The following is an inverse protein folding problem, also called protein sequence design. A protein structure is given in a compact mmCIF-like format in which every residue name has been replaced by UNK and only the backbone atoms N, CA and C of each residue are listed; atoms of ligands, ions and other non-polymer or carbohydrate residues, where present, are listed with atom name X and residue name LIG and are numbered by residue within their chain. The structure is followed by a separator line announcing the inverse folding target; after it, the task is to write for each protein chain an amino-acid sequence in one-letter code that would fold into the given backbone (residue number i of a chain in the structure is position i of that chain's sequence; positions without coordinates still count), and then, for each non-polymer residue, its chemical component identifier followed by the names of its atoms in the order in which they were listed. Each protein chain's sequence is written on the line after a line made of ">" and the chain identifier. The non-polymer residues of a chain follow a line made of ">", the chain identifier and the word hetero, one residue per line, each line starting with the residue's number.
data_IF_879346694973
#
_entry.id   IF_879346694973
#
_cell.length_a   1.000
_cell.length_b   1.000
_cell.length_c   1.000
_cell.angle_alpha   90.00
_cell.angle_beta   90.00
_cell.angle_gamma   90.00
#
_symmetry.space_group_name_H-M   'P 1'
#
loop_
_entity.id
_entity.type
_entity.pdbx_description
1 polymer ?
#
# COMPACT_ATOMS: atom_id res chain seq x y z
N UNK A 1 10.72 -9.53 -20.96
CA UNK A 1 11.32 -8.93 -19.46
C UNK A 1 12.49 -8.19 -20.60
N UNK A 2 12.04 -6.80 -20.23
CA UNK A 2 13.85 -6.30 -20.63
C UNK A 2 14.86 -7.06 -19.63
N UNK A 3 16.29 -6.86 -20.72
CA UNK A 3 17.44 -7.75 -20.12
C UNK A 3 17.72 -6.67 -18.50
N UNK A 4 17.66 -5.78 -18.48
CA UNK A 4 17.73 -4.83 -17.32
C UNK A 4 17.60 -5.34 -16.42
N UNK A 5 15.84 -5.19 -16.52
CA UNK A 5 15.20 -5.79 -15.73
C UNK A 5 15.11 -7.10 -14.86
N UNK A 6 15.87 -8.37 -16.10
CA UNK A 6 15.98 -9.94 -15.45
C UNK A 6 17.03 -9.63 -14.70
N UNK A 7 18.39 -8.51 -15.05
CA UNK A 7 19.77 -8.54 -14.08
C UNK A 7 18.93 -8.47 -13.37
N UNK A 8 18.13 -7.44 -12.77
CA UNK A 8 18.08 -6.68 -11.09
C UNK A 8 17.27 -8.04 -10.73
N UNK A 9 16.18 -8.56 -11.22
CA UNK A 9 15.05 -9.37 -10.82
C UNK A 9 15.87 -11.19 -9.78
N UNK A 10 17.32 -11.74 -10.99
CA UNK A 10 18.11 -12.36 -10.70
C UNK A 10 19.09 -12.17 -9.49
N UNK A 11 19.49 -10.59 -9.35
CA UNK A 11 20.22 -10.58 -8.47
C UNK A 11 19.44 -10.11 -7.22
N UNK A 12 18.19 -9.99 -7.00
CA UNK A 12 17.44 -9.66 -5.65
C UNK A 12 16.68 -11.00 -5.55
N UNK A 13 16.59 -11.87 -6.23
CA UNK A 13 16.06 -13.05 -5.76
C UNK A 13 17.14 -14.05 -5.38
N UNK A 14 18.06 -13.72 -5.87
CA UNK A 14 19.99 -14.49 -5.47
C UNK A 14 20.12 -14.08 -4.14
N UNK A 15 19.80 -12.74 -3.49
CA UNK A 15 19.89 -12.53 -2.14
C UNK A 15 19.05 -12.85 -1.02
N UNK A 16 17.49 -13.65 -1.52
CA UNK A 16 16.38 -13.90 -1.19
C UNK A 16 16.55 -15.03 -1.33
N UNK A 17 18.04 -15.74 -1.84
CA UNK A 17 18.15 -17.43 -1.62
C UNK A 17 17.53 -18.28 -2.51
N UNK A 18 17.16 -17.87 -3.75
CA UNK A 18 16.48 -18.39 -4.68
C UNK A 18 16.52 -17.92 -6.41
N UNK A 19 16.43 -18.88 -7.04
CA UNK A 19 16.19 -18.26 -8.36
C UNK A 19 14.85 -17.49 -9.10
N UNK A 20 15.21 -16.57 -10.19
CA UNK A 20 13.96 -16.52 -10.52
C UNK A 20 12.85 -17.76 -11.39
N UNK A 21 13.30 -18.67 -11.24
CA UNK A 21 11.92 -19.84 -12.13
C UNK A 21 11.47 -20.35 -10.82
N UNK A 22 12.00 -20.45 -9.33
CA UNK A 22 11.13 -20.38 -7.98
C UNK A 22 10.37 -19.05 -7.66
N UNK A 23 10.68 -18.63 -7.83
CA UNK A 23 10.06 -16.96 -7.31
C UNK A 23 9.34 -17.21 -8.65
N UNK A 24 8.97 -17.36 -9.31
CA UNK A 24 7.55 -17.34 -10.51
C UNK A 24 6.79 -18.26 -10.55
N UNK A 25 7.06 -19.76 -9.52
CA UNK A 25 6.77 -20.57 -9.35
C UNK A 25 5.56 -20.74 -7.96
N UNK A 26 6.31 -19.58 -7.25
CA UNK A 26 5.82 -19.08 -5.75
C UNK A 26 4.70 -18.03 -6.44
N UNK A 27 4.70 -17.07 -7.39
CA UNK A 27 4.01 -16.26 -7.58
C UNK A 27 2.63 -16.92 -8.41
N UNK A 28 2.75 -17.69 -8.99
CA UNK A 28 1.71 -18.50 -10.10
C UNK A 28 0.73 -19.66 -8.75
N UNK A 29 1.76 -19.72 -7.79
CA UNK A 29 0.65 -20.45 -6.81
C UNK A 29 0.08 -20.38 -5.91
N UNK A 30 0.80 -18.70 -5.89
CA UNK A 30 -0.17 -17.69 -4.81
C UNK A 30 -1.52 -16.87 -5.89
N UNK A 31 -1.29 -16.33 -6.90
CA UNK A 31 -2.22 -16.05 -7.76
C UNK A 31 -3.58 -17.19 -7.98
N UNK A 32 -3.40 -18.26 -8.45
CA UNK A 32 -4.11 -19.45 -8.71
C UNK A 32 -5.17 -19.95 -6.76
N UNK A 33 -4.34 -19.71 -5.59
CA UNK A 33 -4.70 -19.24 -4.60
C UNK A 33 -5.75 -18.71 -4.26
N UNK A 34 -5.50 -17.27 -4.43
CA UNK A 34 -6.32 -15.71 -4.38
C UNK A 34 -7.32 -15.66 -5.31
N UNK A 35 -7.38 -16.43 -6.13
CA UNK A 35 -7.84 -16.11 -7.76
C UNK A 35 -7.47 -15.10 -8.19
N UNK A 36 -6.61 -14.15 -8.33
CA UNK A 36 -6.09 -12.60 -8.79
C UNK A 36 -4.84 -12.69 -8.55
N UNK A 37 -4.77 -11.13 -8.13
CA UNK A 37 -2.85 -10.53 -8.77
C UNK A 37 -2.22 -11.03 -6.48
N UNK A 38 -1.56 -11.65 -6.66
CA UNK A 38 -1.43 -11.58 -4.95
C UNK A 38 0.13 -10.63 -4.50
N UNK A 39 -0.76 -9.15 -4.82
CA UNK A 39 -0.38 -8.12 -4.71
C UNK A 39 -1.05 -7.03 -4.97
N UNK A 40 -1.11 -6.33 -4.38
CA UNK A 40 -1.90 -4.67 -4.59
C UNK A 40 -1.53 -4.14 -6.01
N UNK A 41 -2.50 -3.94 -7.13
CA UNK A 41 -1.66 -3.04 -8.17
C UNK A 41 -2.10 -1.56 -7.87
N UNK A 42 -0.92 -1.06 -7.86
CA UNK A 42 -0.92 -0.01 -7.59
C UNK A 42 -0.39 1.19 -8.77
N UNK A 43 -0.90 2.44 -9.15
CA UNK A 43 -0.04 3.21 -9.81
C UNK A 43 0.92 3.78 -8.55
N UNK A 44 1.99 4.01 -8.31
CA UNK A 44 2.75 4.84 -7.55
C UNK A 44 2.74 6.19 -6.74
N UNK A 45 1.42 6.86 -7.15
CA UNK A 45 0.58 7.80 -6.76
C UNK A 45 -0.44 7.23 -6.22
N UNK A 46 -0.77 7.78 -4.92
CA UNK A 46 -2.13 8.20 -4.57
C UNK A 46 -3.15 8.57 -5.79
N UNK A 47 -4.54 8.42 -5.50
CA UNK A 47 -5.30 8.68 -6.23
C UNK A 47 -5.88 9.95 -6.13
N UNK A 48 -6.02 10.57 -6.35
CA UNK A 48 -6.75 12.59 -6.11
C UNK A 48 -7.39 12.36 -5.07
N UNK A 49 -8.58 11.41 -4.53
CA UNK A 49 -9.24 11.04 -3.21
C UNK A 49 -8.35 10.91 -2.25
N UNK A 50 -7.08 9.83 -2.34
CA UNK A 50 -6.06 10.15 -1.41
C UNK A 50 -5.24 11.13 -0.94
N UNK A 51 -4.86 12.09 -2.20
CA UNK A 51 -4.12 12.67 -1.88
C UNK A 51 -4.75 14.05 -1.13
N UNK A 52 -6.01 14.28 -2.09
CA UNK A 52 -6.57 15.36 -0.91
C UNK A 52 -7.21 14.80 0.55
N UNK A 53 -7.52 13.29 0.65
CA UNK A 53 -8.15 13.07 2.71
C UNK A 53 -6.17 13.16 2.81
N UNK A 54 -4.88 13.19 2.41
CA UNK A 54 -4.20 13.14 3.45
C UNK A 54 -3.83 15.09 3.38
N UNK A 55 -4.28 15.84 2.49
CA UNK A 55 -4.05 17.29 2.56
C UNK A 55 -5.32 17.95 3.31
N UNK A 56 -6.33 17.34 3.12
CA UNK A 56 -7.53 17.85 4.17
C UNK A 56 -6.92 17.07 5.52
N UNK A 57 -6.13 16.01 6.17
CA UNK A 57 -5.94 15.72 7.64
C UNK A 57 -4.81 16.58 7.99
N UNK A 58 -3.40 17.25 6.91
CA UNK A 58 -2.90 17.87 7.68
C UNK A 58 -3.59 19.47 7.39
N UNK A 59 -4.38 19.75 7.20
CA UNK A 59 -4.92 20.95 6.88
C UNK A 59 -5.52 21.09 8.53
N UNK A 60 -6.51 19.99 9.08
CA UNK A 60 -7.22 19.89 10.40
C UNK A 60 -6.25 19.54 11.54
N UNK A 61 -5.12 19.17 11.12
CA UNK A 61 -3.85 18.79 12.31
C UNK A 61 -3.39 20.38 12.59
N UNK A 62 -3.49 20.85 11.44
CA UNK A 62 -2.49 22.33 11.56
C UNK A 62 -3.41 23.42 11.90
N UNK A 63 -4.76 23.26 12.09
CA UNK A 63 -5.94 24.25 12.20
C UNK A 63 -6.37 24.40 13.64
N UNK A 64 -6.13 25.43 14.51
CA UNK A 64 -6.50 25.36 15.63
C UNK A 64 -8.16 25.68 16.10
N UNK A 65 -8.69 25.91 14.74
CA UNK A 65 -10.07 25.87 15.04
C UNK A 65 -10.71 25.04 14.82
N UNK A 66 -10.21 23.70 14.18
CA UNK A 66 -11.08 22.68 14.31
C UNK A 66 -10.69 21.73 15.80
N UNK A 67 -11.99 21.38 15.69
CA UNK A 67 -12.46 20.62 16.78
C UNK A 67 -11.95 19.05 16.94
N UNK A 68 -10.38 19.37 17.96
CA UNK A 68 -9.45 17.88 18.07
C UNK A 68 -10.56 17.37 19.29
N UNK A 69 -10.62 16.16 19.77
CA UNK A 69 -10.87 15.54 20.89
C UNK A 69 -9.78 14.92 21.21
N UNK A 70 -10.11 14.52 23.00
CA UNK A 70 -9.15 14.53 23.85
C UNK A 70 -8.98 13.39 24.75
N UNK A 71 -10.44 11.97 24.10
CA UNK A 71 -10.24 11.08 24.78
C UNK A 71 -10.99 10.40 23.21
N UNK A 72 -11.08 8.73 23.27
CA UNK A 72 -11.82 7.95 22.02
C UNK A 72 -13.40 8.55 22.47
N UNK A 73 -13.76 8.46 23.56
CA UNK A 73 -15.49 8.16 23.78
C UNK A 73 -15.77 9.85 23.33
N UNK A 74 -15.25 10.77 23.34
CA UNK A 74 -15.91 12.44 23.27
C UNK A 74 -15.86 12.35 21.54
N UNK A 75 -14.79 11.30 20.63
CA UNK A 75 -14.56 11.33 19.44
C UNK A 75 -15.56 10.53 18.58
N UNK A 76 -15.95 9.31 19.96
CA UNK A 76 -17.19 8.15 19.45
C UNK A 76 -18.55 8.49 19.15
N UNK A 77 -18.65 9.55 20.24
CA UNK A 77 -20.16 10.00 20.24
C UNK A 77 -20.35 11.07 19.44
N UNK A 78 -19.15 11.63 18.83
CA UNK A 78 -19.55 12.72 18.14
C UNK A 78 -20.09 11.44 16.20
N UNK A 79 -19.40 10.63 16.32
CA UNK A 79 -19.33 10.02 15.04
C UNK A 79 -21.03 9.44 14.77
N UNK A 80 -21.56 9.12 15.78
CA UNK A 80 -22.96 8.56 15.96
C UNK A 80 -24.03 9.46 15.74
N UNK A 81 -23.88 10.32 15.41
CA UNK A 81 -24.93 11.31 15.01
C UNK A 81 -25.14 11.30 13.30
#
# INVERSE_FOLDING_TARGET
>A
MDADLKAQADALFAELGMNLSTAFNIFVRQSLREGGIPFEVKLEQPNKETIAAMLEAERIAKDPSVKGFNDLDELFADLKK
#
